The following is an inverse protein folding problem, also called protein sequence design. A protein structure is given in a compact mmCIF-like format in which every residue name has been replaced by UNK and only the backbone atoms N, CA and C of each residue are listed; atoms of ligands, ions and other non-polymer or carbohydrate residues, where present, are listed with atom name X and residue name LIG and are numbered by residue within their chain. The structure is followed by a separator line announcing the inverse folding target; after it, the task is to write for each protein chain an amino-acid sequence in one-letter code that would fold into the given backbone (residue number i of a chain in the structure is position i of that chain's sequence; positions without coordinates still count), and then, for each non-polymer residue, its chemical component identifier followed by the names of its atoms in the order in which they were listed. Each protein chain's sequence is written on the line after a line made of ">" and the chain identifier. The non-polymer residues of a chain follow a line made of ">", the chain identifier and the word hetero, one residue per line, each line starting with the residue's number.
data_IF_117210733488
#
_entry.id   IF_117210733488
#
_cell.length_a   1.000
_cell.length_b   1.000
_cell.length_c   1.000
_cell.angle_alpha   90.00
_cell.angle_beta   90.00
_cell.angle_gamma   90.00
#
_symmetry.space_group_name_H-M   'P 1'
#
loop_
_entity.id
_entity.type
_entity.pdbx_description
1 polymer ?
#
# COMPACT_ATOMS: atom_id res chain seq x y z
N UNK A 1 27.82 3.93 -6.12
CA UNK A 1 27.63 3.79 -4.42
C UNK A 1 26.68 2.46 -4.23
N UNK A 2 27.04 1.04 -4.31
CA UNK A 2 26.20 0.20 -4.66
C UNK A 2 26.23 -0.99 -3.99
N UNK A 3 27.22 -0.84 -2.56
CA UNK A 3 27.05 -1.80 -1.64
C UNK A 3 25.76 -2.09 -0.43
N UNK A 4 25.35 -0.86 -0.11
CA UNK A 4 23.81 0.03 0.56
C UNK A 4 22.99 -0.94 0.10
N UNK A 5 22.41 -1.28 -1.31
CA UNK A 5 21.59 -1.41 -2.05
C UNK A 5 21.10 -2.84 -1.83
N UNK A 6 22.65 -3.58 -1.77
CA UNK A 6 22.44 -5.14 -2.30
C UNK A 6 22.11 -5.98 0.02
N UNK A 7 22.96 -5.15 0.31
CA UNK A 7 22.56 -5.72 1.72
C UNK A 7 21.64 -5.19 2.31
N UNK A 8 20.79 -3.70 2.11
CA UNK A 8 19.42 -3.62 1.82
C UNK A 8 18.26 -5.00 1.51
N UNK A 9 18.31 -4.86 -0.03
CA UNK A 9 18.21 -5.91 -0.48
C UNK A 9 17.88 -7.53 0.14
N UNK A 10 18.78 -7.97 0.71
CA UNK A 10 19.11 -9.25 1.43
C UNK A 10 18.76 -9.16 2.49
N UNK A 11 18.35 -8.03 3.80
CA UNK A 11 17.52 -8.11 4.84
C UNK A 11 16.66 -7.64 4.49
N UNK A 12 15.66 -7.04 3.57
CA UNK A 12 14.38 -7.34 2.97
C UNK A 12 13.78 -8.62 2.32
N UNK A 13 14.65 -9.18 1.73
CA UNK A 13 13.90 -10.39 1.01
C UNK A 13 13.65 -11.22 2.57
N UNK A 14 14.75 -11.76 4.16
CA UNK A 14 14.36 -12.02 4.97
C UNK A 14 13.14 -11.28 5.31
N UNK A 15 13.20 -10.63 5.27
CA UNK A 15 11.60 -9.95 6.24
C UNK A 15 10.23 -10.50 5.27
N UNK A 16 10.44 -10.25 4.23
CA UNK A 16 9.40 -10.93 2.90
C UNK A 16 9.53 -12.04 3.11
N UNK A 17 10.16 -12.61 3.43
CA UNK A 17 10.46 -14.42 3.41
C UNK A 17 9.38 -15.22 4.96
N UNK A 18 9.16 -14.34 5.85
CA UNK A 18 8.51 -14.36 7.02
C UNK A 18 6.79 -13.68 6.69
N UNK A 19 6.88 -13.06 6.32
CA UNK A 19 5.23 -12.27 5.68
C UNK A 19 4.13 -13.32 5.23
N UNK A 20 3.08 -13.78 6.10
CA UNK A 20 1.47 -14.08 5.71
C UNK A 20 1.44 -13.46 4.26
N UNK A 21 0.91 -14.25 4.01
CA UNK A 21 0.10 -14.30 2.02
C UNK A 21 -0.60 -13.08 1.97
N UNK A 22 -1.37 -12.78 2.93
CA UNK A 22 -1.80 -11.41 2.63
C UNK A 22 -0.82 -9.88 2.91
N UNK A 23 0.18 -10.02 3.89
CA UNK A 23 0.52 -8.96 3.82
C UNK A 23 1.42 -9.06 3.20
N UNK A 24 2.50 -9.58 2.55
CA UNK A 24 2.85 -10.24 0.94
C UNK A 24 2.49 -9.92 0.14
N UNK A 25 1.36 -9.75 -0.11
CA UNK A 25 0.40 -9.64 -1.32
C UNK A 25 0.15 -8.02 -1.47
N UNK A 26 -0.31 -7.44 0.14
CA UNK A 26 -0.86 -6.20 -0.07
C UNK A 26 0.53 -5.53 0.14
N UNK A 27 1.98 -5.76 0.36
CA UNK A 27 3.09 -5.15 0.42
C UNK A 27 3.62 -4.96 -1.27
N UNK A 28 3.52 -6.59 -1.73
CA UNK A 28 3.39 -5.84 -3.50
C UNK A 28 2.50 -4.87 -4.10
N UNK A 29 1.07 -4.82 -3.51
CA UNK A 29 0.82 -4.14 -4.16
C UNK A 29 0.52 -2.34 -4.37
N UNK A 30 0.68 -2.42 -2.84
CA UNK A 30 1.12 -0.42 -2.50
C UNK A 30 2.74 -0.53 -3.32
N UNK A 31 3.37 -1.17 -3.39
CA UNK A 31 4.71 -0.73 -4.53
C UNK A 31 4.14 -0.42 -5.73
N UNK A 32 2.90 -0.73 -6.41
CA UNK A 32 2.59 -0.84 -7.78
C UNK A 32 1.51 0.35 -7.94
N UNK A 33 1.64 1.09 -6.91
CA UNK A 33 0.68 2.23 -6.85
C UNK A 33 1.72 3.90 -7.07
N UNK A 34 1.13 4.55 -7.52
CA UNK A 34 2.20 5.57 -8.23
C UNK A 34 1.58 6.61 -6.99
N UNK A 35 1.61 5.95 -5.77
CA UNK A 35 1.47 7.27 -4.38
C UNK A 35 2.52 7.47 -3.58
N UNK A 36 3.11 8.25 -3.04
CA UNK A 36 3.90 8.66 -1.80
C UNK A 36 2.93 8.20 -0.66
N UNK A 37 2.31 8.84 -0.50
CA UNK A 37 1.32 8.50 0.83
C UNK A 37 -0.04 7.79 0.43
N UNK A 38 -0.90 7.31 1.47
CA UNK A 38 -2.02 6.54 0.82
C UNK A 38 -3.21 6.45 2.71
N UNK A 39 -3.79 6.50 2.60
CA UNK A 39 -4.83 6.13 3.78
C UNK A 39 -5.46 5.01 3.81
N UNK A 40 -5.63 4.63 5.50
CA UNK A 40 -5.61 3.42 5.71
C UNK A 40 -6.47 2.36 4.78
N UNK A 41 -7.42 2.69 4.14
CA UNK A 41 -8.67 2.13 3.35
C UNK A 41 -8.11 1.49 2.11
N UNK A 42 -6.60 1.94 1.51
CA UNK A 42 -6.02 1.60 0.41
C UNK A 42 -5.84 0.32 0.59
N UNK A 43 -5.57 -0.37 1.78
CA UNK A 43 -4.86 -1.71 1.84
C UNK A 43 -6.13 -2.61 1.93
N UNK A 44 -7.33 -2.08 2.20
CA UNK A 44 -8.62 -3.16 2.13
C UNK A 44 -8.80 -3.23 0.62
N UNK A 45 -8.71 -2.10 -0.22
CA UNK A 45 -9.38 -1.74 -1.48
C UNK A 45 -8.66 -3.17 -2.74
N UNK A 46 -6.85 -2.84 -2.09
CA UNK A 46 -6.04 -3.63 -2.73
C UNK A 46 -5.68 -5.08 -2.37
N UNK A 47 -6.34 -5.27 -1.17
CA UNK A 47 -6.65 -6.68 -0.77
C UNK A 47 -7.97 -7.20 -1.12
N UNK A 48 -8.86 -6.56 -1.72
CA UNK A 48 -10.32 -6.79 -1.78
C UNK A 48 -11.19 -7.98 -0.56
N UNK A 49 -10.79 -6.78 0.86
CA UNK A 49 -11.55 -7.47 1.68
C UNK A 49 -12.15 -6.54 2.30
N UNK A 50 -13.13 -6.57 3.67
CA UNK A 50 -13.14 -5.18 4.49
C UNK A 50 -12.63 -4.46 5.34
N UNK A 51 -13.05 -3.42 5.71
CA UNK A 51 -12.08 -2.29 6.13
C UNK A 51 -11.16 -2.69 7.75
N UNK A 52 -11.67 -3.73 8.54
CA UNK A 52 -10.85 -4.16 9.43
C UNK A 52 -9.71 -4.89 9.11
N UNK A 53 -9.76 -6.15 8.29
CA UNK A 53 -9.00 -7.02 7.99
C UNK A 53 -8.14 -6.22 7.07
N UNK A 54 -8.49 -5.01 6.51
CA UNK A 54 -7.31 -4.67 5.53
C UNK A 54 -6.40 -3.75 6.48
N UNK A 55 -7.15 -3.09 7.74
CA UNK A 55 -6.49 -2.42 8.61
C UNK A 55 -5.38 -3.54 9.39
N UNK A 56 -5.64 -4.30 9.52
CA UNK A 56 -5.53 -5.60 10.58
C UNK A 56 -3.70 -6.06 9.69
N UNK A 57 -3.92 -6.09 8.48
CA UNK A 57 -3.05 -6.50 7.73
C UNK A 57 -1.89 -5.24 7.52
N UNK A 58 -2.49 -4.01 7.43
CA UNK A 58 -1.22 -2.87 7.30
C UNK A 58 -0.49 -2.32 8.82
N UNK A 59 -1.37 -2.75 9.78
CA UNK A 59 -0.66 -2.66 11.37
C UNK A 59 0.74 -3.67 11.09
N UNK A 60 0.28 -5.02 10.87
CA UNK A 60 1.69 -6.04 10.53
C UNK A 60 2.84 -5.98 9.68
N UNK A 61 2.14 -5.02 8.55
CA UNK A 61 3.28 -4.87 7.98
C UNK A 61 3.78 -3.28 8.60
N UNK A 62 3.69 -2.13 9.40
CA UNK A 62 3.55 -1.53 10.33
C UNK A 62 4.94 -1.91 11.27
N UNK A 63 4.48 -3.32 12.14
CA UNK A 63 5.08 -3.81 12.72
C UNK A 63 6.68 -4.03 12.75
N UNK A 64 6.64 -4.77 11.11
CA UNK A 64 7.71 -4.65 10.37
C UNK A 64 8.10 -3.78 9.37
N UNK A 65 8.08 -2.43 9.93
CA UNK A 65 8.50 -1.35 9.27
C UNK A 65 9.07 -1.47 8.07
N UNK A 66 7.50 -2.28 6.97
CA UNK A 66 7.35 -2.20 5.51
C UNK A 66 6.96 -1.14 4.98
N UNK A 67 5.69 -0.24 5.98
CA UNK A 67 5.54 0.62 5.93
C UNK A 67 5.13 1.58 7.51
N UNK A 68 4.76 2.92 7.59
CA UNK A 68 4.93 3.59 8.55
C UNK A 68 3.85 4.99 8.54
N UNK A 69 3.38 5.67 9.61
CA UNK A 69 2.84 6.56 9.62
C UNK A 69 3.24 8.07 8.82
N UNK A 70 2.68 8.22 7.81
CA UNK A 70 2.91 9.61 7.15
C UNK A 70 2.43 10.80 7.63
N UNK A 71 1.76 11.21 8.76
CA UNK A 71 0.84 11.77 9.76
C UNK A 71 -0.79 11.72 9.75
N UNK A 72 -1.63 12.81 9.80
CA UNK A 72 -2.97 12.74 9.63
C UNK A 72 -3.67 13.85 8.78
N UNK A 73 -4.38 13.25 8.12
CA UNK A 73 -5.43 14.70 7.21
C UNK A 73 -6.36 14.43 7.90
N UNK A 74 -7.61 15.03 7.06
CA UNK A 74 -9.40 15.13 7.28
C UNK A 74 -10.04 13.59 6.95
N UNK A 75 -9.11 12.71 6.62
CA UNK A 75 -9.45 11.73 6.41
C UNK A 75 -9.20 10.80 7.04
N UNK A 76 -8.10 11.22 8.11
CA UNK A 76 -7.62 9.89 8.97
C UNK A 76 -6.18 9.89 9.19
N UNK A 77 -5.53 8.71 9.71
CA UNK A 77 -3.93 8.71 9.26
C UNK A 77 -3.61 8.26 8.33
N UNK A 78 -2.56 9.06 7.72
CA UNK A 78 -1.49 8.74 6.56
C UNK A 78 -0.49 7.68 6.59
N UNK A 79 -0.55 7.10 5.54
CA UNK A 79 0.87 5.56 5.45
C UNK A 79 1.49 6.41 4.41
N UNK A 80 2.71 5.89 4.45
CA UNK A 80 3.74 5.88 3.53
C UNK A 80 4.52 4.71 3.64
N UNK A 81 5.26 4.20 2.53
CA UNK A 81 6.69 2.95 1.84
C UNK A 81 7.79 3.69 1.63
N UNK A 82 8.55 3.43 2.47
CA UNK A 82 9.85 4.07 1.94
C UNK A 82 10.25 3.55 0.29
N UNK A 83 10.66 4.94 -0.01
CA UNK A 83 10.92 4.75 -1.68
C UNK A 83 12.22 3.25 -2.33
N UNK A 84 13.12 2.84 -1.35
CA UNK A 84 13.81 1.54 -1.85
C UNK A 84 12.60 0.16 -1.47
N UNK A 85 11.27 0.22 -0.03
CA UNK A 85 10.51 -0.73 -0.14
C UNK A 85 10.06 -0.68 -1.01
N UNK A 86 9.48 0.91 -2.06
CA UNK A 86 8.80 0.51 -3.11
C UNK A 86 9.03 -0.16 -4.08
N UNK A 87 10.13 0.66 -4.44
CA UNK A 87 10.76 -0.49 -5.47
C UNK A 87 11.27 -1.90 -5.55
N UNK A 88 11.26 -1.92 -4.40
CA UNK A 88 11.56 -3.45 -4.52
C UNK A 88 10.10 -4.34 -4.28
N UNK A 89 9.07 -4.11 -3.55
CA UNK A 89 7.52 -4.74 -3.89
C UNK A 89 7.32 -3.79 -5.11
N UNK A 90 7.54 -3.04 -6.21
CA UNK A 90 7.03 -3.30 -7.25
C UNK A 90 7.63 -4.55 -7.96
N UNK A 91 9.03 -4.72 -8.04
CA UNK A 91 9.73 -5.57 -8.65
C UNK A 91 8.71 -7.20 -8.10
N UNK A 92 8.65 -7.16 -6.99
CA UNK A 92 7.71 -8.49 -6.74
C UNK A 92 6.72 -8.38 -7.70
N UNK A 93 6.00 -7.34 -7.00
CA UNK A 93 4.38 -7.10 -7.99
C UNK A 93 4.56 -7.53 -9.54
N UNK A 94 5.38 -7.28 -9.87
CA UNK A 94 5.93 -7.49 -11.69
C UNK A 94 6.06 -8.97 -11.81
N UNK A 95 6.83 -9.67 -10.69
CA UNK A 95 7.34 -10.93 -10.81
C UNK A 95 6.30 -12.09 -10.18
N UNK A 96 4.83 -11.68 -9.39
CA UNK A 96 4.45 -12.63 -8.56
C UNK A 96 2.61 -12.33 -8.89
N UNK A 97 2.23 -11.10 -9.41
CA UNK A 97 0.99 -10.73 -9.69
C UNK A 97 0.88 -10.95 -11.37
N UNK A 98 -0.45 -11.03 -12.05
CA UNK A 98 -0.71 -11.06 -13.15
C UNK A 98 -1.20 -9.19 -13.46
N UNK A 99 -0.91 -9.04 -14.82
CA UNK A 99 -1.32 -7.90 -14.94
C UNK A 99 -3.17 -7.18 -14.98
N UNK A 100 -3.61 -8.36 -14.68
CA UNK A 100 -4.71 -8.37 -14.44
C UNK A 100 -5.31 -7.94 -13.16
N UNK A 101 -4.48 -8.95 -12.28
CA UNK A 101 -4.48 -8.87 -11.19
C UNK A 101 -4.36 -7.33 -10.24
N UNK A 102 -2.69 -7.02 -10.47
CA UNK A 102 -2.75 -5.57 -10.62
C UNK A 102 -3.82 -4.64 -10.79
N UNK A 103 -4.23 -4.75 -11.95
CA UNK A 103 -5.30 -3.39 -13.06
C UNK A 103 -6.29 -3.80 -11.92
N UNK A 104 -6.70 -5.06 -11.80
CA UNK A 104 -8.45 -5.01 -10.75
C UNK A 104 -8.05 -4.61 -9.79
N UNK A 105 -6.68 -4.51 -8.72
CA UNK A 105 -6.29 -4.08 -7.40
C UNK A 105 -6.52 -2.10 -7.56
N UNK A 106 -5.86 -1.86 -8.03
CA UNK A 106 -5.40 -0.20 -8.74
C UNK A 106 -6.79 -0.16 -8.89
N UNK A 107 -7.88 -0.55 -9.80
CA UNK A 107 -9.31 -0.06 -10.12
C UNK A 107 -9.94 0.14 -9.00
N UNK A 108 -9.63 -0.69 -8.01
CA UNK A 108 -10.47 -0.83 -6.39
C UNK A 108 -9.82 0.50 -5.84
N UNK A 109 -8.52 0.82 -5.70
CA UNK A 109 -8.37 1.67 -4.83
C UNK A 109 -8.72 3.45 -5.45
N UNK A 110 -8.67 3.46 -6.55
CA UNK A 110 -8.90 4.62 -7.30
C UNK A 110 -10.40 4.96 -7.75
N UNK A 111 -11.14 3.90 -7.27
CA UNK A 111 -12.75 4.30 -7.31
C UNK A 111 -13.07 4.61 -5.65
N UNK A 112 -12.60 3.54 -4.91
CA UNK A 112 -12.13 4.34 -3.27
C UNK A 112 -11.58 5.68 -3.38
N UNK A 113 -11.12 6.40 -4.24
CA UNK A 113 -10.73 7.82 -3.84
C UNK A 113 -11.72 8.83 -4.90
N UNK A 114 -12.05 8.29 -6.09
CA UNK A 114 -13.11 9.00 -6.34
C UNK A 114 -14.57 8.95 -5.56
N UNK A 115 -14.80 7.96 -4.72
CA UNK A 115 -15.75 8.21 -4.25
C UNK A 115 -15.75 8.71 -2.61
N UNK A 116 -14.59 9.41 -2.43
CA UNK A 116 -14.30 10.35 -1.79
C UNK A 116 -14.15 11.67 -2.01
N UNK A 117 -13.75 11.93 -3.12
CA UNK A 117 -13.89 13.34 -3.99
C UNK A 117 -14.98 13.54 -4.41
N UNK A 118 -16.20 12.45 -4.65
CA UNK A 118 -17.64 12.52 -4.77
C UNK A 118 -18.04 13.05 -3.68
N UNK A 119 -17.68 12.70 -2.25
CA UNK A 119 -18.64 13.13 -1.42
C UNK A 119 -17.98 14.52 -1.00
N UNK A 120 -16.93 14.59 -0.86
CA UNK A 120 -16.15 16.20 -0.99
C UNK A 120 -16.96 17.28 -1.51
N UNK A 121 -17.10 16.92 -2.93
CA UNK A 121 -17.59 17.74 -4.04
C UNK A 121 -18.91 17.96 -3.22
N UNK A 122 -20.01 17.18 -2.38
CA UNK A 122 -21.58 17.41 -2.57
C UNK A 122 -21.56 17.91 -1.81
N UNK A 123 -20.59 17.31 -0.23
CA UNK A 123 -20.07 18.12 1.11
C UNK A 123 -20.21 19.89 0.68
N UNK A 124 -19.79 20.30 -0.65
CA UNK A 124 -19.67 21.52 -0.87
C UNK A 124 -20.70 22.09 -1.22
N UNK A 125 -21.85 22.26 -0.24
CA UNK A 125 -22.99 23.09 -1.43
C UNK A 125 -22.90 24.66 -0.96
N UNK A 126 -22.30 25.02 -1.83
CA UNK A 126 -22.60 26.58 -1.93
C UNK A 126 -20.88 27.36 -2.33
N UNK A 127 -20.91 27.56 -3.13
CA UNK A 127 -19.71 28.53 -3.06
C UNK A 127 -20.58 30.06 -4.23
#
# INVERSE_FOLDING_TARGET
>A
MQIGDRAVRTAFSATCALLAAAERTLFRRLGALPVREFPAWVAAALLNVDSDEGALVLDRLAEVHLVEPAGRDTGGPRWRMHELLRLFARELADAEDTPAELGSARTRAYDGWLALAQRAGDAQPGR
#
